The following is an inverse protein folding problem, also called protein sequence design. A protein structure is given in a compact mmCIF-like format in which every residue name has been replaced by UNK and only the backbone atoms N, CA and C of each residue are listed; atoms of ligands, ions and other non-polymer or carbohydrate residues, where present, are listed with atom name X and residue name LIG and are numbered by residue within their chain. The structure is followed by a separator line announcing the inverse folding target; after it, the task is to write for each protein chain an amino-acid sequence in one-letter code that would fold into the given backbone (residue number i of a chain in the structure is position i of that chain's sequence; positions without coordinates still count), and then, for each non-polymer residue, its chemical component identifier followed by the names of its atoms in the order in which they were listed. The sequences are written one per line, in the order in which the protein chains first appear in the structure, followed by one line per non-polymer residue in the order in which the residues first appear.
data_IF_640907594145
#
_entry.id   IF_640907594145
#
_cell.length_a   1.000
_cell.length_b   1.000
_cell.length_c   1.000
_cell.angle_alpha   90.00
_cell.angle_beta   90.00
_cell.angle_gamma   90.00
#
_symmetry.space_group_name_H-M   'P 1'
#
loop_
_entity.id
_entity.type
_entity.pdbx_description
1 polymer ?
#
# COMPACT_ATOMS: atom_id res chain seq x y z
N UNK A 1 -4.44 -9.71 3.16
CA UNK A 1 -4.85 -8.75 3.50
C UNK A 1 -3.68 -8.36 4.83
N UNK A 2 -3.71 -7.13 5.16
CA UNK A 2 -2.63 -7.53 5.87
C UNK A 2 -3.88 -6.98 6.83
N UNK A 3 -4.40 -7.54 8.62
CA UNK A 3 -5.11 -7.03 9.31
C UNK A 3 -4.37 -6.05 10.40
N UNK A 4 -5.59 -5.53 11.08
CA UNK A 4 -5.33 -4.19 12.25
C UNK A 4 -4.03 -5.40 13.30
N UNK A 5 -4.91 -6.63 13.42
CA UNK A 5 -3.53 -7.46 14.11
C UNK A 5 -2.26 -7.77 14.25
N UNK A 6 -2.13 -8.22 12.48
CA UNK A 6 -0.77 -7.91 12.09
C UNK A 6 -0.05 -6.38 11.88
N UNK A 7 -1.03 -5.29 11.69
CA UNK A 7 -0.41 -3.60 11.67
C UNK A 7 0.06 -3.60 13.41
N UNK A 8 -0.48 -4.30 14.75
CA UNK A 8 0.01 -3.82 15.92
C UNK A 8 1.46 -4.49 15.99
N UNK A 9 1.93 -5.83 15.52
CA UNK A 9 2.83 -6.30 15.41
C UNK A 9 3.76 -5.76 14.70
N UNK A 10 3.58 -4.72 13.58
CA UNK A 10 4.27 -4.43 12.90
C UNK A 10 4.76 -2.87 13.10
N UNK A 11 3.82 -2.20 13.86
CA UNK A 11 4.22 -1.40 14.73
C UNK A 11 4.95 -1.00 16.04
N UNK A 12 4.97 -2.23 16.64
CA UNK A 12 5.99 -2.69 17.65
C UNK A 12 7.62 -2.31 17.59
N UNK A 13 7.93 -2.06 16.33
CA UNK A 13 9.47 -1.78 15.86
C UNK A 13 9.45 -0.22 16.49
N UNK A 14 10.80 -0.44 16.75
CA UNK A 14 11.01 0.95 17.86
C UNK A 14 11.40 2.34 16.54
N UNK A 15 12.22 1.35 15.98
CA UNK A 15 12.46 2.96 14.62
C UNK A 15 11.47 3.10 13.60
N UNK A 16 10.37 2.09 13.65
CA UNK A 16 8.86 2.47 12.44
C UNK A 16 7.87 3.61 13.83
N UNK A 17 8.07 2.97 14.98
CA UNK A 17 7.15 4.05 15.88
C UNK A 17 8.16 5.11 15.73
N UNK A 18 9.38 5.50 16.08
CA UNK A 18 9.45 6.59 16.53
C UNK A 18 9.32 7.72 14.69
N UNK A 19 9.82 7.05 13.57
CA UNK A 19 9.33 7.44 12.01
C UNK A 19 7.95 7.96 11.97
N UNK A 20 6.78 6.74 12.39
CA UNK A 20 5.68 7.23 12.53
C UNK A 20 5.16 8.50 13.59
N UNK A 21 5.50 8.55 14.74
CA UNK A 21 5.13 9.66 15.61
C UNK A 21 5.36 10.72 14.59
N UNK A 22 6.76 10.89 14.49
CA UNK A 22 7.17 12.61 13.55
C UNK A 22 6.85 12.49 12.67
N UNK A 23 6.29 11.69 11.63
CA UNK A 23 5.60 11.83 10.44
C UNK A 23 3.97 12.16 10.61
N UNK A 24 3.37 11.78 12.08
CA UNK A 24 2.10 11.76 12.59
C UNK A 24 1.97 13.12 12.87
N UNK A 25 3.25 13.68 13.46
CA UNK A 25 3.05 14.96 14.27
C UNK A 25 2.61 16.10 13.46
N UNK A 26 3.43 16.27 11.61
CA UNK A 26 3.59 17.08 11.08
C UNK A 26 1.90 16.65 10.49
N UNK A 27 1.71 15.87 9.96
CA UNK A 27 0.45 15.52 9.09
C UNK A 27 -0.81 16.40 10.54
N UNK A 28 -0.90 15.89 11.60
CA UNK A 28 -1.84 16.78 12.12
C UNK A 28 -1.67 18.02 12.25
N UNK A 29 -0.78 19.00 12.26
CA UNK A 29 -0.64 19.96 12.04
C UNK A 29 -1.48 20.97 10.67
N UNK A 30 -1.17 20.33 9.52
CA UNK A 30 -2.18 20.06 8.34
C UNK A 30 -3.81 21.22 9.09
N UNK A 31 -4.79 19.93 9.32
CA UNK A 31 -5.95 20.80 9.36
C UNK A 31 -6.19 20.13 11.00
N UNK A 32 -7.27 21.09 11.68
CA UNK A 32 -7.60 20.80 13.05
C UNK A 32 -8.23 20.03 12.82
N UNK A 33 -9.64 19.10 12.00
CA UNK A 33 -9.93 18.27 11.70
C UNK A 33 -9.38 16.81 12.05
N UNK A 34 -7.63 16.72 11.90
CA UNK A 34 -6.95 15.46 11.52
C UNK A 34 -6.74 15.30 13.52
N UNK A 35 -7.02 15.72 14.07
CA UNK A 35 -6.47 16.10 15.72
C UNK A 35 -6.83 15.03 16.31
N UNK A 36 -8.05 14.12 16.11
CA UNK A 36 -8.48 12.81 16.71
C UNK A 36 -8.37 11.56 15.73
N UNK A 37 -7.28 11.75 14.76
CA UNK A 37 -6.68 10.53 14.87
C UNK A 37 -5.97 9.65 15.12
N UNK A 38 -6.35 8.39 15.57
CA UNK A 38 -5.02 7.68 16.49
C UNK A 38 -4.11 7.41 15.40
N UNK A 39 -3.29 6.22 16.29
CA UNK A 39 -2.36 5.77 15.36
C UNK A 39 -2.62 4.99 14.39
N UNK A 40 -3.04 4.01 14.81
CA UNK A 40 -3.82 3.24 13.95
C UNK A 40 -4.58 3.80 12.74
N UNK A 41 -5.22 4.99 13.00
CA UNK A 41 -5.83 5.65 11.72
C UNK A 41 -4.72 6.03 10.92
N UNK A 42 -3.47 6.57 11.77
CA UNK A 42 -2.59 7.61 10.87
C UNK A 42 -1.47 6.56 10.19
N UNK A 43 -1.39 5.05 10.75
CA UNK A 43 -0.69 4.35 9.76
C UNK A 43 -2.00 3.57 9.11
N UNK A 44 -2.77 3.13 8.96
CA UNK A 44 -3.90 2.76 8.14
C UNK A 44 -3.56 3.99 7.08
N UNK A 45 -3.82 4.61 6.80
CA UNK A 45 -3.88 5.99 5.92
C UNK A 45 -2.15 5.49 5.19
N UNK A 46 -1.15 5.60 6.03
CA UNK A 46 0.13 5.48 5.44
C UNK A 46 -0.21 4.35 4.47
N UNK A 47 -0.83 3.21 5.04
CA UNK A 47 -0.07 2.14 4.44
C UNK A 47 -0.82 2.06 2.93
N UNK A 48 -2.29 2.57 2.88
CA UNK A 48 -3.01 2.75 1.56
C UNK A 48 -2.45 3.96 0.46
N UNK A 49 -1.47 4.74 0.81
CA UNK A 49 -1.02 5.13 0.03
C UNK A 49 -0.48 5.13 -1.20
N UNK A 50 -0.06 4.20 -1.48
CA UNK A 50 0.32 3.28 -3.01
C UNK A 50 -0.85 3.19 -3.95
N UNK A 51 -2.14 3.00 -3.06
CA UNK A 51 -3.53 2.52 -3.71
C UNK A 51 -3.86 3.80 -4.13
N UNK A 52 -3.90 5.17 -3.15
CA UNK A 52 -3.99 6.41 -3.86
C UNK A 52 -3.28 7.01 -4.63
N UNK A 53 -2.04 6.73 -5.06
CA UNK A 53 -0.65 6.61 -5.50
C UNK A 53 -1.58 6.39 -6.89
N UNK A 54 -2.40 4.99 -7.51
CA UNK A 54 -2.20 4.54 -8.56
C UNK A 54 -3.75 4.75 -8.87
N UNK A 55 -4.99 5.39 -7.91
CA UNK A 55 -5.88 5.55 -8.30
C UNK A 55 -5.75 7.21 -8.55
N UNK A 56 -5.07 8.24 -8.37
CA UNK A 56 -4.68 9.59 -9.06
C UNK A 56 -3.55 9.28 -9.74
N UNK A 57 -3.34 8.31 -10.21
CA UNK A 57 -2.31 8.07 -11.78
C UNK A 57 -2.95 8.89 -12.98
N UNK A 58 -4.56 8.35 -12.83
CA UNK A 58 -5.18 8.59 -14.20
C UNK A 58 -5.66 10.49 -13.94
N UNK A 59 -5.20 11.21 -13.05
CA UNK A 59 -5.02 12.46 -12.75
C UNK A 59 -6.32 12.79 -11.80
N UNK A 60 -7.66 11.98 -11.47
CA UNK A 60 -8.27 12.39 -10.63
C UNK A 60 -8.95 10.92 -10.15
N UNK A 61 -8.86 11.10 -8.83
CA UNK A 61 -9.80 9.87 -8.23
C UNK A 61 -11.23 9.99 -8.12
N UNK A 62 -11.81 8.60 -8.68
CA UNK A 62 -13.66 8.58 -8.50
C UNK A 62 -14.17 8.29 -7.61
N UNK A 63 -15.70 8.36 -7.56
CA UNK A 63 -16.21 8.13 -6.38
C UNK A 63 -16.11 6.36 -5.80
N UNK A 64 -16.21 5.84 -6.97
CA UNK A 64 -15.57 4.27 -6.61
C UNK A 64 -14.69 4.14 -6.21
N UNK A 65 -13.38 4.83 -6.43
CA UNK A 65 -12.31 4.58 -5.75
C UNK A 65 -12.04 5.04 -4.44
N UNK A 66 -12.93 6.61 -4.16
CA UNK A 66 -12.92 7.14 -3.24
C UNK A 66 -13.48 5.85 -2.02
N UNK A 67 -14.76 5.48 -2.18
CA UNK A 67 -15.15 4.16 -1.35
C UNK A 67 -14.31 3.16 -1.17
N UNK A 68 -13.77 2.75 -2.27
CA UNK A 68 -12.46 1.34 -1.66
C UNK A 68 -11.57 1.91 -1.03
N UNK A 69 -10.90 3.29 -1.41
CA UNK A 69 -9.70 3.40 -0.04
C UNK A 69 -10.19 4.06 0.51
N UNK A 70 -11.49 3.70 1.18
CA UNK A 70 -12.24 4.07 2.53
C UNK A 70 -12.59 2.69 3.53
N UNK A 71 -12.81 2.04 2.47
CA UNK A 71 -13.08 0.68 2.71
C UNK A 71 -11.98 0.09 3.50
N UNK A 72 -10.76 0.02 2.56
CA UNK A 72 -9.33 -0.41 2.69
C UNK A 72 -8.83 0.30 3.85
N UNK A 73 -8.78 1.54 4.08
CA UNK A 73 -8.56 2.17 5.61
C UNK A 73 -8.89 2.00 6.32
N UNK A 74 -10.70 1.62 6.27
CA UNK A 74 -11.20 1.03 7.34
C UNK A 74 -11.00 -0.23 8.06
N UNK A 75 -10.60 -0.94 6.96
CA UNK A 75 -10.08 -2.76 7.31
C UNK A 75 -8.87 -2.76 8.26
N UNK A 76 -8.06 -1.75 8.38
CA UNK A 76 -7.11 -1.33 9.20
C UNK A 76 -7.46 -0.75 10.51
N UNK A 77 -7.84 0.70 10.61
CA UNK A 77 -8.50 1.15 11.21
C UNK A 77 -9.57 0.54 12.25
N UNK A 78 -8.65 0.28 13.67
CA UNK A 78 -9.87 -0.44 15.28
C UNK A 78 -10.78 0.58 15.34
N UNK A 79 -11.24 1.74 14.89
CA UNK A 79 -11.84 2.45 15.51
C UNK A 79 -13.57 2.24 14.93
N UNK A 80 -14.76 1.92 15.80
CA UNK A 80 -16.09 1.25 15.36
C UNK A 80 -16.66 2.24 14.79
N UNK A 81 -17.60 1.52 13.37
CA UNK A 81 -18.40 2.09 12.73
C UNK A 81 -19.35 3.05 13.05
N UNK A 82 -18.99 3.37 14.34
CA UNK A 82 -20.03 3.83 14.92
C UNK A 82 -19.89 5.48 15.29
N UNK A 83 -18.86 5.98 15.48
CA UNK A 83 -18.37 7.43 15.87
C UNK A 83 -19.83 8.22 14.70
N UNK A 84 -20.33 9.19 15.22
CA UNK A 84 -21.07 10.04 14.35
C UNK A 84 -19.74 10.94 13.16
N UNK A 85 -18.83 10.85 14.09
CA UNK A 85 -17.47 11.44 12.50
C UNK A 85 -16.52 10.51 12.05
N UNK A 86 -16.28 10.18 11.11
CA UNK A 86 -15.77 9.21 10.58
C UNK A 86 -13.73 10.19 10.39
N UNK A 87 -12.97 9.77 11.60
CA UNK A 87 -11.52 10.80 11.46
C UNK A 87 -10.87 10.72 10.20
N UNK A 88 -11.00 9.50 9.62
CA UNK A 88 -10.42 9.17 8.66
C UNK A 88 -10.59 10.04 7.18
N UNK A 89 -12.32 10.11 7.33
CA UNK A 89 -12.77 10.86 5.99
C UNK A 89 -12.01 12.11 5.61
N UNK A 90 -11.67 12.62 6.98
CA UNK A 90 -11.48 14.30 6.51
C UNK A 90 -9.50 14.40 5.67
N UNK A 91 -9.66 13.34 6.37
CA UNK A 91 -7.50 12.98 6.06
C UNK A 91 -7.50 12.58 4.88
N UNK A 92 -8.39 11.49 4.38
CA UNK A 92 -8.03 10.40 2.91
C UNK A 92 -8.72 11.77 1.84
N UNK A 93 -9.71 12.46 2.18
CA UNK A 93 -10.38 13.56 1.45
C UNK A 93 -9.28 14.37 0.77
N UNK A 94 -8.42 14.86 2.09
CA UNK A 94 -7.49 16.02 1.91
C UNK A 94 -6.14 15.60 1.19
N UNK A 95 -5.92 14.11 1.28
CA UNK A 95 -4.81 13.83 0.65
C UNK A 95 -5.34 13.01 -0.92
N UNK A 96 -6.28 13.17 -1.64
CA UNK A 96 -6.94 13.02 -3.04
C UNK A 96 -6.54 14.20 -3.34
N UNK A 97 -6.55 15.02 -2.47
CA UNK A 97 -5.97 16.48 -3.58
C UNK A 97 -4.58 17.29 -3.59
N UNK A 98 -3.29 16.44 -2.05
CA UNK A 98 -2.57 16.91 -1.60
C UNK A 98 -1.36 16.01 -1.36
N UNK A 99 -1.81 15.11 -2.13
CA UNK A 99 -1.35 13.91 -2.18
C UNK A 99 0.33 14.24 -2.81
N UNK A 100 0.59 14.65 -3.39
CA UNK A 100 2.06 15.06 -3.96
C UNK A 100 3.08 15.66 -2.99
N UNK A 101 2.35 15.99 -1.74
CA UNK A 101 3.28 16.88 -0.69
C UNK A 101 3.86 15.61 0.26
N UNK A 102 3.18 14.38 0.82
CA UNK A 102 2.50 13.65 0.88
C UNK A 102 3.38 12.01 0.64
N UNK A 103 3.19 11.79 -0.32
CA UNK A 103 3.57 10.36 -1.11
C UNK A 103 5.18 10.28 -0.87
N UNK A 104 6.20 10.93 -0.79
CA UNK A 104 7.25 10.33 -0.55
C UNK A 104 7.53 9.80 1.31
N UNK A 105 7.08 10.89 1.73
CA UNK A 105 7.23 10.89 3.16
C UNK A 105 6.15 9.34 3.59
N UNK A 106 5.58 9.08 2.73
CA UNK A 106 4.46 7.57 3.06
C UNK A 106 5.37 6.57 2.46
N UNK A 107 5.76 6.81 1.33
CA UNK A 107 6.57 5.57 1.07
C UNK A 107 7.78 5.33 1.73
N UNK A 108 8.28 5.79 2.25
CA UNK A 108 9.51 5.97 3.67
C UNK A 108 9.29 5.52 4.51
N UNK A 109 7.89 5.66 4.88
CA UNK A 109 7.64 5.24 6.18
C UNK A 109 7.05 3.35 5.71
N UNK A 110 6.33 3.26 4.70
CA UNK A 110 6.08 1.77 4.19
C UNK A 110 7.67 0.75 4.28
N UNK A 111 8.41 1.97 3.74
CA UNK A 111 9.73 1.21 3.03
C UNK A 111 10.24 0.45 4.52
N UNK A 112 10.15 1.78 5.58
CA UNK A 112 10.83 1.22 6.96
C UNK A 112 9.65 -0.41 7.37
N UNK A 113 8.91 0.20 7.50
CA UNK A 113 8.10 -0.91 7.62
C UNK A 113 8.20 -2.61 6.81
N UNK A 114 8.03 -2.36 5.67
CA UNK A 114 8.42 -3.60 4.89
C UNK A 114 9.64 -3.87 5.57
N UNK A 115 10.80 -3.00 5.48
CA UNK A 115 12.22 -3.77 5.48
C UNK A 115 12.18 -4.27 6.99
N UNK A 116 11.53 -3.76 8.31
CA UNK A 116 11.66 -4.33 9.71
C UNK A 116 11.04 -5.76 9.54
N UNK A 117 10.43 -5.81 8.69
CA UNK A 117 9.18 -7.01 8.72
C UNK A 117 10.18 -8.57 8.27
N UNK A 118 10.98 -7.96 7.18
CA UNK A 118 11.49 -8.84 5.71
C UNK A 118 12.90 -8.79 6.07
N UNK A 119 14.01 -7.39 7.19
CA UNK A 119 15.25 -8.09 7.74
C UNK A 119 15.30 -9.06 8.80
N UNK A 120 14.12 -9.31 10.03
CA UNK A 120 14.25 -9.78 11.00
C UNK A 120 14.96 -11.62 10.05
N UNK A 121 14.97 -11.75 9.42
CA UNK A 121 15.28 -12.97 8.46
C UNK A 121 16.39 -12.62 7.40
N UNK A 122 17.64 -12.16 7.04
CA UNK A 122 18.10 -12.34 6.20
C UNK A 122 18.07 -13.56 5.21
N UNK A 123 18.12 -14.65 5.13
CA UNK A 123 17.45 -15.89 4.51
C UNK A 123 16.36 -16.11 3.31
N UNK A 124 15.01 -15.12 4.45
CA UNK A 124 14.23 -14.55 3.53
C UNK A 124 14.47 -13.86 2.59
N UNK A 125 14.90 -12.54 2.68
CA UNK A 125 15.46 -11.16 1.93
C UNK A 125 16.40 -11.56 0.99
N UNK A 126 17.19 -12.46 1.17
CA UNK A 126 18.38 -13.33 0.13
C UNK A 126 17.38 -14.32 -0.99
N UNK A 127 16.28 -14.84 -0.45
CA UNK A 127 15.42 -15.51 -1.21
C UNK A 127 14.51 -14.76 -2.29
N UNK A 128 14.18 -13.68 -2.00
CA UNK A 128 13.41 -12.82 -2.46
C UNK A 128 14.41 -11.85 -3.71
N UNK A 129 15.39 -12.17 -3.50
CA UNK A 129 15.88 -11.76 -4.65
C UNK A 129 16.59 -12.52 -5.00
N UNK A 130 16.67 -13.56 -5.10
CA UNK A 130 17.19 -14.89 -6.49
C UNK A 130 16.30 -15.12 -7.25
N UNK A 131 16.74 -14.49 -8.56
CA UNK A 131 15.47 -14.80 -9.57
C UNK A 131 15.68 -16.25 -9.70
N UNK A 132 16.54 -17.35 -9.57
CA UNK A 132 16.11 -19.02 -9.18
C UNK A 132 15.37 -19.67 -8.73
N UNK A 133 14.87 -18.38 -7.52
CA UNK A 133 13.42 -18.69 -6.98
C UNK A 133 12.29 -18.86 -7.84
N UNK A 134 12.33 -18.14 -8.96
CA UNK A 134 11.03 -18.52 -9.69
C UNK A 134 10.76 -19.90 -10.16
N UNK A 135 9.55 -20.22 -10.89
CA UNK A 135 9.21 -21.59 -11.07
C UNK A 135 8.60 -20.99 -12.51
N UNK A 136 8.24 -19.99 -12.74
CA UNK A 136 7.90 -19.48 -14.47
C UNK A 136 6.24 -19.80 -14.41
N UNK A 137 5.83 -19.77 -12.94
CA UNK A 137 4.20 -20.09 -12.71
C UNK A 137 3.98 -18.73 -11.73
N UNK A 138 3.38 -17.54 -11.85
CA UNK A 138 3.55 -16.60 -10.79
C UNK A 138 2.84 -16.95 -9.66
N UNK A 139 1.75 -17.29 -10.25
CA UNK A 139 0.60 -18.51 -8.90
C UNK A 139 1.32 -19.12 -7.77
N UNK A 140 2.06 -20.09 -8.95
CA UNK A 140 2.75 -21.14 -7.79
C UNK A 140 3.89 -20.18 -7.30
N UNK A 141 4.52 -19.04 -7.70
CA UNK A 141 5.89 -18.24 -7.19
C UNK A 141 5.03 -17.74 -5.49
N UNK A 142 3.82 -16.84 -6.07
CA UNK A 142 3.28 -16.16 -5.08
C UNK A 142 3.01 -17.14 -3.84
N UNK A 143 2.80 -17.94 -4.33
CA UNK A 143 2.22 -19.09 -3.15
C UNK A 143 3.32 -20.03 -2.09
N UNK A 144 4.37 -19.82 -2.90
CA UNK A 144 5.88 -20.37 -2.11
C UNK A 144 6.74 -18.96 -1.90
N UNK A 145 6.07 -17.84 -1.74
CA UNK A 145 6.70 -16.35 -1.58
C UNK A 145 6.68 -16.61 0.08
N UNK A 146 7.48 -15.52 0.77
CA UNK A 146 7.33 -15.03 2.29
C UNK A 146 6.34 -14.75 2.35
N UNK A 147 4.97 -15.21 3.32
CA UNK A 147 3.62 -14.73 3.79
C UNK A 147 3.86 -13.19 3.55
N UNK A 148 4.45 -12.35 4.56
CA UNK A 148 4.39 -11.26 4.51
C UNK A 148 4.52 -10.43 3.59
N UNK A 149 5.54 -10.93 2.47
CA UNK A 149 5.52 -10.30 1.02
C UNK A 149 4.56 -10.22 0.73
N UNK A 150 3.93 -11.24 0.26
CA UNK A 150 2.32 -11.82 -0.18
C UNK A 150 1.61 -10.65 0.13
N UNK A 151 1.25 -10.50 1.37
CA UNK A 151 0.58 -9.75 2.05
C UNK A 151 0.79 -8.10 1.45
N UNK A 152 2.18 -7.14 1.71
CA UNK A 152 2.24 -6.53 1.63
C UNK A 152 1.71 -5.94 -0.43
N UNK A 153 2.40 -7.02 -0.98
CA UNK A 153 1.91 -7.26 -2.60
C UNK A 153 0.45 -7.07 -2.67
N UNK A 154 -0.26 -7.94 -2.21
CA UNK A 154 -2.16 -7.44 -2.06
C UNK A 154 -2.22 -6.12 -1.48
N UNK A 155 -1.73 -6.19 -0.66
CA UNK A 155 -2.01 -4.73 0.38
C UNK A 155 -1.94 -3.79 -0.21
N UNK A 156 -0.97 -3.44 -0.74
CA UNK A 156 -0.43 -2.08 -1.70
C UNK A 156 -1.26 -2.21 -2.83
N UNK A 157 -0.82 -3.15 -3.97
CA UNK A 157 -1.17 -2.79 -5.37
C UNK A 157 -2.41 -3.33 -5.76
N UNK A 158 -3.16 -4.25 -4.93
CA UNK A 158 -4.44 -4.50 -5.08
C UNK A 158 -5.59 -4.08 -4.24
N UNK A 159 -7.09 -4.27 -4.68
CA UNK A 159 -8.17 -4.24 -4.01
C UNK A 159 -8.64 -5.27 -3.55
N UNK A 160 -8.50 -6.54 -3.88
CA UNK A 160 -8.97 -7.47 -3.30
C UNK A 160 -7.64 -8.47 -2.77
N UNK A 161 -7.83 -9.19 -2.09
CA UNK A 161 -6.83 -10.47 -2.38
C UNK A 161 -6.94 -11.23 -3.00
N UNK A 162 -8.04 -11.84 -3.65
CA UNK A 162 -7.92 -12.91 -4.54
C UNK A 162 -7.76 -12.39 -5.96
N UNK A 163 -7.42 -10.95 -6.15
CA UNK A 163 -6.89 -10.35 -7.33
C UNK A 163 -5.65 -10.83 -7.52
N UNK A 164 -4.75 -11.07 -6.55
CA UNK A 164 -3.53 -11.63 -6.71
C UNK A 164 -3.29 -13.00 -7.74
N UNK A 165 -4.10 -13.85 -7.51
CA UNK A 165 -4.29 -14.92 -8.85
C UNK A 165 -4.63 -14.89 -10.05
N UNK A 166 -5.64 -14.11 -10.20
CA UNK A 166 -6.59 -13.75 -11.17
C UNK A 166 -5.50 -12.44 -12.62
N UNK A 167 -5.87 -13.19 -13.53
CA UNK A 167 -5.94 -12.25 -14.64
C UNK A 167 -6.41 -10.48 -14.54
N UNK A 168 -5.65 -9.84 -14.06
CA UNK A 168 -5.98 -8.43 -14.03
C UNK A 168 -6.06 -7.36 -15.31
N UNK A 169 -6.75 -6.56 -15.72
CA UNK A 169 -6.09 -5.44 -16.58
C UNK A 169 -6.17 -4.45 -16.16
N UNK A 170 -5.09 -3.41 -16.39
CA UNK A 170 -4.72 -2.00 -15.94
C UNK A 170 -4.72 -1.21 -17.38
N UNK A 171 -4.22 0.15 -16.66
CA UNK A 171 -3.89 1.31 -17.95
C UNK A 171 -2.31 0.84 -17.61
N UNK A 172 -1.86 1.51 -18.75
CA UNK A 172 -0.54 2.22 -18.75
C UNK A 172 0.27 3.07 -17.90
N UNK A 173 -0.77 4.02 -17.34
CA UNK A 173 -0.34 5.37 -16.85
C UNK A 173 -0.74 4.29 -14.85
N UNK A 174 -1.42 3.53 -14.61
CA UNK A 174 -1.36 2.99 -13.23
C UNK A 174 -0.11 1.91 -13.12
N UNK A 175 0.34 1.25 -14.14
CA UNK A 175 1.06 0.03 -14.28
C UNK A 175 2.76 0.77 -13.92
N UNK A 176 2.59 1.89 -14.86
CA UNK A 176 3.83 2.91 -14.53
C UNK A 176 3.77 3.62 -13.16
N UNK A 177 2.59 3.73 -12.42
CA UNK A 177 3.01 4.32 -11.17
C UNK A 177 3.16 2.89 -10.22
N UNK A 178 2.37 1.40 -10.45
CA UNK A 178 3.06 0.59 -9.70
C UNK A 178 4.93 0.50 -9.64
N UNK A 179 4.98 0.14 -10.67
CA UNK A 179 6.56 0.12 -11.17
C UNK A 179 7.36 1.33 -10.09
N UNK A 180 7.01 2.93 -10.36
CA UNK A 180 7.63 3.68 -9.59
C UNK A 180 8.01 3.48 -7.82
N UNK A 181 5.84 3.22 -7.82
CA UNK A 181 6.39 2.60 -6.21
C UNK A 181 7.13 1.57 -5.78
N UNK A 182 7.58 0.89 -6.41
CA UNK A 182 7.98 -0.63 -6.40
C UNK A 182 9.73 -0.29 -5.99
N UNK A 183 9.97 0.88 -6.96
CA UNK A 183 11.37 1.43 -6.90
C UNK A 183 11.54 2.51 -5.55
N UNK A 184 10.11 3.06 -5.07
CA UNK A 184 10.53 3.75 -4.22
C UNK A 184 10.66 3.20 -2.66
N UNK A 185 9.90 1.84 -2.88
CA UNK A 185 9.85 0.41 -1.39
C UNK A 185 11.19 0.23 -1.96
N UNK A 186 12.17 0.08 -2.73
CA UNK A 186 12.97 -1.05 -2.93
C UNK A 186 12.78 -2.20 -2.85
N UNK A 187 11.95 -2.98 -3.72
CA UNK A 187 11.16 -3.84 -4.19
C UNK A 187 11.29 -4.09 -5.95
N UNK A 188 11.31 -3.43 -6.73
CA UNK A 188 11.61 -3.14 -7.97
C UNK A 188 12.71 -4.37 -8.70
N UNK A 189 13.67 -4.88 -7.72
CA UNK A 189 14.60 -5.55 -8.01
C UNK A 189 14.24 -7.09 -7.18
N UNK A 190 12.92 -7.40 -6.88
CA UNK A 190 12.34 -8.50 -6.52
C UNK A 190 11.99 -9.20 -7.72
N UNK A 191 12.16 -10.32 -7.94
CA UNK A 191 11.88 -11.13 -9.21
C UNK A 191 10.87 -11.79 -9.21
N UNK A 192 9.99 -11.96 -8.27
CA UNK A 192 8.24 -11.71 -8.01
C UNK A 192 7.76 -10.74 -8.22
N UNK A 193 7.96 -9.85 -7.53
CA UNK A 193 7.27 -8.48 -7.83
C UNK A 193 7.20 -7.83 -9.48
N UNK A 194 8.80 -8.37 -10.18
CA UNK A 194 8.66 -8.04 -11.56
C UNK A 194 7.73 -8.71 -11.93
N UNK A 195 7.33 -10.07 -12.39
CA UNK A 195 6.65 -11.40 -12.75
C UNK A 195 5.24 -10.44 -11.84
N UNK A 196 5.00 -10.10 -10.76
CA UNK A 196 3.92 -9.41 -10.33
C UNK A 196 2.93 -8.20 -11.63
N UNK A 197 4.09 -7.37 -11.99
CA UNK A 197 3.92 -6.28 -12.51
C UNK A 197 3.46 -6.96 -14.35
N UNK A 198 4.73 -7.94 -14.94
CA UNK A 198 4.44 -8.35 -15.97
C UNK A 198 3.18 -9.13 -16.24
N UNK A 199 2.38 -9.69 -14.92
CA UNK A 199 1.10 -10.24 -15.35
C UNK A 199 0.07 -9.48 -15.74
N UNK A 200 -0.09 -8.22 -15.49
CA UNK A 200 -1.35 -7.19 -16.08
C UNK A 200 -1.52 -7.67 -17.72
N UNK A 201 -2.27 -7.76 -17.81
CA UNK A 201 -3.09 -6.99 -19.26
C UNK A 201 -3.15 -5.48 -19.55
N UNK A 202 -3.02 -5.12 -20.27
CA UNK A 202 -2.82 -2.97 -20.83
C UNK A 202 -4.23 -3.24 -21.59
N UNK A 203 -5.55 -2.62 -20.50
CA UNK A 203 -6.51 -1.90 -20.88
C UNK A 203 -6.55 -0.84 -22.34
N UNK A 204 -6.17 -1.45 -23.50
CA UNK A 204 -6.38 0.09 -24.75
C UNK A 204 -7.63 1.15 -24.13
N UNK A 205 -6.88 2.37 -23.60
CA UNK A 205 -8.09 3.39 -23.49
C UNK A 205 -8.58 3.73 -24.53
N UNK A 206 -10.07 2.81 -24.98
CA UNK A 206 -10.85 3.09 -26.08
C UNK A 206 -11.64 4.35 -25.05
N UNK A 207 -11.25 5.80 -25.47
CA UNK A 207 -12.10 7.20 -25.28
C UNK A 207 -13.20 6.42 -25.60
N UNK A 208 -14.47 6.23 -24.52
CA UNK A 208 -15.87 6.31 -24.63
C UNK A 208 -15.97 7.69 -25.55
N UNK A 209 -16.45 7.73 -26.49
CA UNK A 209 -17.33 9.09 -27.60
C UNK A 209 -18.74 9.20 -26.79
#
# INVERSE_FOLDING_TARGET
MITGSELITLVRDVDLYNAMTALKKDFLKVDPAFMDLSDDDFISITLISPSIGIALANGSVSHYEEITLRRKARKLSRRSFFQKNDPLAPALRYLAYNFSEWENRFYELIKITMHSSLKANNVVLDTLKNPQALTGDLKRDILNAPFIFVKFLSFLFMEEDDDLLNERAITEVELAKIRQIGVELEIDNVPIFQEFCDSFVIRSGDVVE
#
